data_IF_610122701236
#
_entry.id   IF_610122701236
#
_cell.length_a   1.000
_cell.length_b   1.000
_cell.length_c   1.000
_cell.angle_alpha   90.00
_cell.angle_beta   90.00
_cell.angle_gamma   90.00
#
_symmetry.space_group_name_H-M   'P 1'
#
loop_
_entity.id
_entity.type
_entity.pdbx_description
1 polymer ?
#
# COMPACT_ATOMS: atom_id res chain seq x y z
N UNK A 1 -6.13 -7.50 -15.00
CA UNK A 1 -6.33 -6.02 -15.03
C UNK A 1 -5.52 -6.62 -13.45
N UNK A 2 -4.94 -5.29 -13.21
CA UNK A 2 -3.72 -5.42 -11.69
C UNK A 2 -5.03 -5.12 -10.61
N UNK A 3 -5.43 -5.43 -10.03
CA UNK A 3 -6.08 -5.14 -8.56
C UNK A 3 -5.32 -4.77 -7.34
N UNK A 4 -5.49 -4.22 -6.61
CA UNK A 4 -5.01 -2.84 -5.47
C UNK A 4 -5.85 -2.83 -4.18
N UNK A 5 -5.30 -3.80 -3.30
CA UNK A 5 -5.86 -3.37 -1.74
C UNK A 5 -5.58 -2.11 -1.18
N UNK A 6 -6.57 -1.08 -1.09
CA UNK A 6 -6.06 -0.17 -0.22
C UNK A 6 -6.59 -0.12 1.05
N UNK A 7 -5.62 -0.36 1.76
CA UNK A 7 -5.98 -0.33 3.53
C UNK A 7 -5.48 1.00 3.94
N UNK A 8 -6.49 1.17 4.65
CA UNK A 8 -5.73 2.85 6.20
C UNK A 8 -6.99 2.78 7.24
N UNK A 9 -6.62 3.73 8.33
CA UNK A 9 -7.58 3.62 9.26
C UNK A 9 -9.04 3.41 8.57
N UNK A 10 -10.20 3.15 9.54
CA UNK A 10 -11.80 3.19 8.98
C UNK A 10 -12.23 3.69 10.21
N UNK A 11 -11.67 3.61 11.48
CA UNK A 11 -13.10 2.84 12.64
C UNK A 11 -12.84 4.47 13.21
N UNK A 12 -11.86 5.14 13.24
CA UNK A 12 -11.69 6.63 14.03
C UNK A 12 -12.04 7.66 12.92
N UNK A 13 -12.81 8.29 12.83
CA UNK A 13 -13.19 9.23 11.68
C UNK A 13 -12.05 10.41 11.58
N UNK A 14 -11.60 10.80 12.67
CA UNK A 14 -10.69 11.86 13.12
C UNK A 14 -9.42 11.53 12.20
N UNK A 15 -9.09 10.14 12.69
CA UNK A 15 -8.09 9.53 11.92
C UNK A 15 -8.10 8.81 10.87
N UNK A 16 -9.47 8.85 10.02
CA UNK A 16 -9.11 8.51 8.75
C UNK A 16 -8.77 9.52 7.50
N UNK A 17 -7.82 9.22 6.49
CA UNK A 17 -7.68 10.14 5.59
C UNK A 17 -8.12 9.93 4.32
N UNK A 18 -9.14 10.06 4.26
CA UNK A 18 -10.28 10.26 3.18
C UNK A 18 -9.93 10.69 1.66
N UNK A 19 -8.96 11.67 1.80
CA UNK A 19 -8.80 12.66 0.84
C UNK A 19 -7.40 11.92 0.43
N UNK A 20 -6.71 11.37 1.41
CA UNK A 20 -5.40 10.36 0.56
C UNK A 20 -6.14 9.28 0.05
N UNK A 21 -7.36 8.46 0.69
CA UNK A 21 -7.92 7.01 -0.37
C UNK A 21 -8.39 7.60 -1.62
N UNK A 22 -9.08 8.82 -1.79
CA UNK A 22 -9.72 9.41 -3.21
C UNK A 22 -8.62 9.43 -3.84
N UNK A 23 -7.57 10.24 -3.42
CA UNK A 23 -6.41 10.79 -4.29
C UNK A 23 -5.66 9.16 -4.85
N UNK A 24 -5.78 8.10 -3.81
CA UNK A 24 -5.22 7.04 -4.34
C UNK A 24 -6.01 6.13 -5.67
N UNK A 25 -7.29 6.33 -5.30
CA UNK A 25 -8.10 5.84 -5.71
C UNK A 25 -7.96 6.45 -7.18
N UNK A 26 -8.60 7.79 -7.45
CA UNK A 26 -8.51 8.08 -8.90
C UNK A 26 -7.26 8.10 -9.53
N UNK A 27 -6.37 8.13 -8.97
CA UNK A 27 -4.75 7.95 -9.22
C UNK A 27 -4.78 7.12 -10.31
N UNK A 28 -5.25 5.77 -9.40
CA UNK A 28 -4.67 4.38 -10.05
C UNK A 28 -5.60 4.08 -10.68
N UNK A 29 -7.20 4.41 -10.71
CA UNK A 29 -7.99 3.87 -11.79
C UNK A 29 -8.13 4.70 -13.45
N UNK A 30 -7.56 5.65 -12.84
CA UNK A 30 -7.39 6.66 -14.53
C UNK A 30 -6.09 5.92 -15.26
N UNK A 31 -5.17 5.00 -14.66
CA UNK A 31 -4.24 4.22 -15.43
C UNK A 31 -4.84 2.77 -15.82
N UNK A 32 -6.12 2.30 -15.59
CA UNK A 32 -6.73 1.23 -15.82
C UNK A 32 -6.39 0.23 -14.70
N UNK A 33 -5.95 0.79 -13.54
CA UNK A 33 -5.68 -0.54 -12.42
C UNK A 33 -7.08 -0.43 -11.30
N UNK A 34 -7.28 -1.49 -11.33
CA UNK A 34 -8.72 -1.40 -10.02
C UNK A 34 -8.26 -1.67 -8.73
N UNK A 35 -8.86 -1.03 -7.93
CA UNK A 35 -8.73 -0.41 -6.30
C UNK A 35 -10.10 -1.29 -5.37
N UNK A 36 -9.87 -1.82 -4.69
CA UNK A 36 -10.53 -1.92 -3.38
C UNK A 36 -10.44 -1.72 -2.23
N UNK A 37 -11.44 -0.74 -2.11
CA UNK A 37 -11.22 0.52 -0.87
C UNK A 37 -12.19 0.21 0.03
N UNK A 38 -11.95 -0.58 1.09
CA UNK A 38 -12.68 -1.02 2.57
C UNK A 38 -13.56 0.41 3.01
N UNK A 39 -12.83 1.41 3.22
CA UNK A 39 -13.61 2.53 3.74
C UNK A 39 -14.61 3.12 2.96
N UNK A 40 -14.99 2.77 2.04
CA UNK A 40 -16.40 3.28 1.19
C UNK A 40 -17.22 2.48 1.12
N UNK A 41 -16.67 1.55 1.40
CA UNK A 41 -18.13 -0.14 1.64
C UNK A 41 -19.11 0.05 2.54
N UNK A 42 -20.34 -0.19 2.37
CA UNK A 42 -21.40 0.11 3.46
C UNK A 42 -20.62 -1.22 4.82
N UNK A 43 -21.04 -0.80 5.99
CA UNK A 43 -20.60 -1.46 6.89
C UNK A 43 -21.64 -2.52 7.24
N UNK A 44 -21.22 -3.94 7.70
CA UNK A 44 -22.32 -5.17 7.86
C UNK A 44 -21.46 -5.91 8.95
N UNK A 45 -22.08 -6.82 9.31
CA UNK A 45 -21.20 -7.35 10.78
C UNK A 45 -19.81 -7.93 10.23
N UNK A 46 -19.51 -8.26 11.40
CA UNK A 46 -17.64 -8.16 11.65
C UNK A 46 -17.27 -9.38 11.15
N UNK A 47 -17.89 -10.27 10.96
CA UNK A 47 -17.56 -11.85 10.46
C UNK A 47 -17.85 -11.34 8.35
N UNK A 48 -19.17 -11.05 8.32
CA UNK A 48 -18.70 -10.35 6.44
C UNK A 48 -17.89 -9.36 6.43
N UNK A 49 -17.41 -8.65 7.39
CA UNK A 49 -16.20 -8.04 7.05
C UNK A 49 -14.73 -8.49 6.81
N UNK A 50 -14.81 -9.49 7.57
CA UNK A 50 -13.55 -9.95 7.91
C UNK A 50 -13.20 -11.06 6.68
N UNK A 51 -14.24 -11.61 6.47
CA UNK A 51 -14.20 -12.61 5.42
C UNK A 51 -14.11 -11.67 3.99
N UNK A 52 -14.39 -10.66 3.62
CA UNK A 52 -14.34 -10.02 2.53
C UNK A 52 -13.13 -9.32 2.85
N UNK A 53 -12.28 -8.96 3.38
CA UNK A 53 -11.16 -7.98 3.65
C UNK A 53 -10.57 -9.18 3.27
N UNK A 54 -10.29 -10.17 3.64
CA UNK A 54 -9.26 -11.47 3.79
C UNK A 54 -9.35 -11.54 2.66
N UNK A 55 -10.73 -11.64 1.77
CA UNK A 55 -10.45 -12.34 0.64
C UNK A 55 -9.74 -11.51 -0.83
N UNK A 56 -10.34 -10.44 -0.60
CA UNK A 56 -10.11 -8.81 -1.29
C UNK A 56 -8.36 -9.11 -1.27
N UNK A 57 -7.71 -8.59 -0.01
CA UNK A 57 -6.63 -9.33 0.00
C UNK A 57 -5.52 -10.26 -0.57
N UNK A 58 -6.32 -10.96 -0.67
CA UNK A 58 -5.82 -12.03 -1.35
C UNK A 58 -5.58 -12.27 -2.96
N UNK A 59 -7.06 -11.67 -3.25
CA UNK A 59 -7.29 -11.73 -4.45
C UNK A 59 -6.48 -10.14 -5.47
N UNK A 60 -6.04 -9.75 -4.19
CA UNK A 60 -5.20 -8.22 -4.91
C UNK A 60 -3.98 -8.84 -5.21
N UNK A 61 -3.25 -8.16 -6.53
CA UNK A 61 -1.87 -8.30 -7.13
C UNK A 61 -0.95 -7.77 -5.48
N UNK A 62 -1.46 -6.12 -5.48
CA UNK A 62 -0.33 -5.26 -4.32
C UNK A 62 -1.30 -5.11 -3.65
N UNK A 63 -0.67 -4.77 -2.24
CA UNK A 63 -1.45 -3.41 -1.21
C UNK A 63 -0.66 -2.24 -1.13
N UNK A 64 -1.50 -1.05 -1.21
CA UNK A 64 -1.70 0.19 -0.76
C UNK A 64 -2.10 0.12 0.69
N UNK A 65 -0.73 0.79 1.47
CA UNK A 65 -1.30 1.20 3.16
C UNK A 65 -1.16 2.60 3.39
N UNK A 66 -1.83 3.13 3.60
CA UNK A 66 -1.93 4.66 4.66
C UNK A 66 -1.95 4.18 6.00
N UNK A 67 -0.45 4.63 6.64
CA UNK A 67 -0.35 4.08 7.80
C UNK A 67 0.55 5.74 9.05
N UNK A 68 0.17 6.45 8.62
CA UNK A 68 -0.38 7.69 9.42
C UNK A 68 -0.70 7.69 11.00
N UNK A 69 -1.88 6.31 11.10
CA UNK A 69 -2.01 6.52 12.40
C UNK A 69 -2.27 4.83 12.62
N UNK A 70 -2.21 4.54 14.30
CA UNK A 70 -1.72 2.98 14.31
C UNK A 70 -3.46 2.22 14.07
N UNK A 71 -3.77 1.05 13.37
CA UNK A 71 -5.10 0.90 13.22
C UNK A 71 -4.26 -1.15 12.98
N UNK A 72 -5.10 -1.39 14.05
CA UNK A 72 -5.26 -2.62 13.87
C UNK A 72 -5.94 -3.64 12.70
N UNK A 73 -6.56 -3.39 12.03
CA UNK A 73 -7.37 -3.91 10.50
C UNK A 73 -6.09 -3.82 9.69
N UNK A 74 -5.10 -2.75 9.67
CA UNK A 74 -4.31 -2.61 8.74
C UNK A 74 -3.16 -3.51 8.75
N UNK A 75 -2.97 -3.56 10.48
CA UNK A 75 -2.14 -4.51 10.97
C UNK A 75 -2.03 -5.52 10.39
N UNK A 76 -3.58 -6.53 10.55
CA UNK A 76 -3.21 -7.80 9.86
C UNK A 76 -3.99 -7.75 8.64
N UNK A 77 -3.90 -6.90 7.23
CA UNK A 77 -3.83 -6.21 5.90
C UNK A 77 -2.41 -6.55 5.80
N UNK A 78 -1.66 -5.83 5.93
CA UNK A 78 -0.24 -5.92 5.76
C UNK A 78 0.35 -7.50 6.21
N UNK A 79 0.03 -7.75 7.14
CA UNK A 79 0.65 -9.11 7.71
C UNK A 79 -0.01 -10.06 6.17
N UNK A 80 -1.27 -10.20 6.48
CA UNK A 80 -1.64 -10.94 5.30
C UNK A 80 -0.72 -10.93 3.82
N UNK A 81 -0.97 -9.53 3.47
CA UNK A 81 0.38 -9.55 2.06
C UNK A 81 1.21 -9.86 2.02
N UNK A 82 2.55 -9.54 3.15
CA UNK A 82 3.47 -10.05 3.40
C UNK A 82 3.79 -11.56 3.11
N UNK A 83 2.77 -11.98 4.18
CA UNK A 83 2.61 -13.83 3.90
C UNK A 83 2.13 -14.14 3.14
N UNK A 84 1.55 -13.82 2.15
CA UNK A 84 1.48 -14.07 0.65
C UNK A 84 2.43 -13.67 -0.73
N UNK A 85 3.36 -13.24 -0.37
CA UNK A 85 4.44 -12.52 -1.27
C UNK A 85 4.32 -11.42 -1.52
N UNK A 86 2.76 -10.57 -1.46
CA UNK A 86 2.61 -9.56 -2.13
C UNK A 86 3.82 -8.11 -1.56
N UNK A 87 3.60 -7.81 -2.80
CA UNK A 87 4.39 -6.35 -3.13
C UNK A 87 3.27 -4.95 -2.10
N UNK A 88 3.76 -4.47 -0.87
CA UNK A 88 3.25 -3.01 -0.15
C UNK A 88 3.65 -2.10 -0.42
N UNK A 89 3.32 -1.23 -0.57
CA UNK A 89 3.49 0.58 -0.69
C UNK A 89 2.99 0.60 0.33
N UNK A 90 3.48 1.24 1.71
CA UNK A 90 3.38 2.20 2.39
C UNK A 90 3.24 3.47 2.00
N UNK A 91 2.35 4.49 2.77
CA UNK A 91 2.43 5.82 2.81
C UNK A 91 2.41 6.43 4.06
N UNK A 92 3.18 6.87 4.46
CA UNK A 92 3.05 7.78 5.94
C UNK A 92 3.47 9.21 5.87
N UNK A 93 2.44 10.10 6.94
CA UNK A 93 2.46 11.33 6.87
C UNK A 93 3.65 11.56 7.43
N UNK A 94 4.79 12.91 7.01
CA UNK A 94 5.78 13.31 8.06
C UNK A 94 5.60 13.63 9.29
N UNK A 95 4.64 14.05 9.84
CA UNK A 95 4.05 14.64 10.78
C UNK A 95 3.18 13.68 12.04
N UNK A 96 3.58 12.18 11.17
CA UNK A 96 2.89 11.66 12.11
C UNK A 96 4.03 10.92 13.17
N UNK A 97 3.10 10.34 14.76
CA UNK A 97 4.36 10.64 15.58
C UNK A 97 5.15 9.45 15.02
N UNK A 98 4.31 7.90 15.64
CA UNK A 98 5.63 7.23 15.22
C UNK A 98 4.49 5.81 14.77
N UNK A 99 5.26 5.21 13.75
CA UNK A 99 5.47 4.02 13.41
C UNK A 99 5.62 2.34 13.87
N UNK A 100 4.72 1.58 14.00
CA UNK A 100 5.11 0.72 15.03
C UNK A 100 6.39 -0.22 14.18
N UNK A 101 7.19 -0.78 15.44
CA UNK A 101 8.45 -1.14 15.28
C UNK A 101 8.41 -2.52 14.15
N UNK A 102 7.11 -2.98 14.29
CA UNK A 102 6.50 -4.34 13.40
C UNK A 102 6.44 -4.11 11.88
N UNK A 103 5.95 -3.00 11.73
CA UNK A 103 6.00 -2.56 10.29
C UNK A 103 7.32 -2.18 9.63
N UNK A 104 7.94 -1.27 10.86
CA UNK A 104 9.18 -1.04 10.50
C UNK A 104 10.38 -2.25 9.56
N UNK A 105 10.23 -3.23 10.31
CA UNK A 105 11.20 -4.44 10.51
C UNK A 105 10.57 -5.35 9.55
N UNK A 106 9.17 -5.05 8.88
CA UNK A 106 8.82 -6.25 7.94
C UNK A 106 9.02 -5.97 6.71
N UNK A 107 9.51 -7.63 5.98
CA UNK A 107 9.86 -7.13 4.46
C UNK A 107 8.95 -7.17 3.67
N UNK A 108 9.15 -7.44 2.40
CA UNK A 108 7.96 -7.00 1.27
C UNK A 108 7.65 -6.19 0.81
N UNK A 109 7.82 -4.91 1.44
CA UNK A 109 7.23 -3.67 1.42
C UNK A 109 7.99 -2.78 0.75
N UNK A 110 7.96 -1.51 0.61
CA UNK A 110 8.52 0.17 0.63
C UNK A 110 8.23 1.27 1.35
N UNK A 111 8.44 1.94 1.70
CA UNK A 111 7.89 2.79 2.75
C UNK A 111 7.98 4.51 2.23
N UNK A 112 7.12 4.80 1.71
CA UNK A 112 6.92 5.74 1.75
C UNK A 112 6.94 7.33 2.41
N UNK A 113 7.43 8.38 2.47
CA UNK A 113 7.02 9.65 3.05
C UNK A 113 6.20 10.45 2.70
N UNK A 114 5.10 11.48 2.81
CA UNK A 114 4.09 12.27 2.40
C UNK A 114 4.35 13.55 3.22
N UNK A 115 3.91 14.67 2.38
CA UNK A 115 3.76 16.07 3.13
C UNK A 115 2.36 16.43 2.99
N UNK A 116 1.99 15.96 1.13
CA UNK A 116 1.23 16.86 0.26
C UNK A 116 0.38 15.38 -0.33
N UNK A 117 -0.71 15.18 -0.52
CA UNK A 117 -1.30 14.27 -1.69
C UNK A 117 -0.87 14.60 -3.06
N UNK A 118 0.07 15.74 -3.64
CA UNK A 118 0.45 15.94 -4.71
C UNK A 118 1.89 14.87 -5.07
N UNK A 119 2.94 14.82 -3.62
CA UNK A 119 3.94 13.83 -3.22
C UNK A 119 3.41 12.60 -3.90
N UNK A 120 2.37 11.93 -2.87
CA UNK A 120 1.55 10.73 -3.50
C UNK A 120 1.74 10.15 -4.51
N UNK A 121 0.70 11.73 -5.39
CA UNK A 121 0.26 11.45 -6.79
C UNK A 121 1.81 10.66 -7.78
N UNK A 122 2.67 11.68 -7.18
CA UNK A 122 3.94 11.90 -7.83
C UNK A 122 4.50 10.46 -7.92
N UNK A 123 4.70 9.93 -6.44
CA UNK A 123 5.10 8.60 -6.38
C UNK A 123 4.63 7.61 -6.95
N UNK A 124 3.52 7.71 -6.93
CA UNK A 124 2.40 6.62 -7.47
C UNK A 124 2.75 6.92 -9.18
N UNK A 125 2.77 7.85 -9.62
CA UNK A 125 3.33 7.86 -11.24
C UNK A 125 4.34 7.79 -11.66
N UNK A 126 5.41 7.61 -10.90
CA UNK A 126 6.61 7.34 -11.21
C UNK A 126 6.92 5.97 -10.78
N UNK A 127 5.95 4.66 -10.39
CA UNK A 127 5.73 3.21 -10.09
C UNK A 127 4.70 2.78 -11.48
N UNK A 128 5.47 1.54 -12.12
CA UNK A 128 4.89 0.48 -13.26
C UNK A 128 4.04 -0.09 -12.21
N UNK A 129 2.48 -0.05 -11.34
CA UNK A 129 2.29 -1.00 -10.78
C UNK A 129 2.17 -2.45 -11.39
N UNK A 130 2.01 -2.28 -12.66
CA UNK A 130 1.81 -3.56 -13.23
C UNK A 130 2.99 -4.30 -13.82
N UNK A 131 4.16 -4.20 -13.14
CA UNK A 131 4.93 -4.90 -13.24
C UNK A 131 6.18 -4.52 -11.41
N UNK A 132 5.16 -4.73 -10.92
CA UNK A 132 5.88 -4.69 -9.26
C UNK A 132 6.31 -6.20 -8.63
N UNK A 133 7.39 -6.07 -8.03
CA UNK A 133 7.88 -7.53 -7.47
C UNK A 133 8.26 -7.48 -6.41
N UNK A 134 8.76 -8.72 -5.81
CA UNK A 134 9.42 -8.42 -4.24
C UNK A 134 11.21 -8.40 -4.52
N UNK A 135 11.98 -7.76 -4.68
CA UNK A 135 13.07 -7.65 -5.21
C UNK A 135 13.68 -6.74 -3.59
N UNK A 136 14.84 -7.16 -2.98
CA UNK A 136 15.57 -6.09 -1.84
C UNK A 136 16.38 -5.54 -2.21
N UNK A 137 16.43 -4.21 -2.53
CA UNK A 137 17.67 -3.30 -2.92
C UNK A 137 18.43 -3.48 -2.11
N UNK A 138 19.75 -2.63 -3.16
CA UNK A 138 21.12 -3.40 -1.94
C UNK A 138 21.40 -1.91 -1.96
N UNK A 139 20.60 -0.80 -2.14
CA UNK A 139 21.24 0.63 -1.83
C UNK A 139 20.66 1.76 -0.78
N UNK A 140 18.99 0.82 -0.25
CA UNK A 140 17.76 1.20 0.00
C UNK A 140 17.16 0.07 1.27
N UNK A 141 16.15 0.41 1.82
CA UNK A 141 15.58 -0.82 2.80
C UNK A 141 14.24 -1.12 1.88
N UNK A 142 13.83 -0.84 0.51
CA UNK A 142 12.74 -1.38 -0.12
C UNK A 142 13.38 -2.68 -0.54
N UNK A 143 12.35 -3.64 -0.24
CA UNK A 143 11.85 -4.99 -1.06
C UNK A 143 11.02 -5.10 -2.14
N UNK A 144 10.71 -3.92 -2.24
CA UNK A 144 9.97 -3.22 -4.26
C UNK A 144 10.72 -3.27 -5.07
N UNK A 145 10.46 -3.58 -6.34
CA UNK A 145 11.11 -3.61 -7.66
C UNK A 145 10.39 -3.82 -9.12
N UNK A 146 10.36 -2.70 -9.68
CA UNK A 146 9.84 -2.74 -11.00
C UNK A 146 10.79 -3.68 -11.68
N UNK A 147 9.71 -5.14 -12.45
CA UNK A 147 10.84 -5.55 -13.82
C UNK A 147 11.13 -4.79 -14.54
N UNK A 148 12.48 -5.25 -15.12
CA UNK A 148 12.57 -4.63 -16.20
C UNK A 148 12.98 -5.54 -17.38
N UNK A 149 13.35 -5.38 -18.76
CA UNK A 149 13.88 -6.38 -19.60
C UNK A 149 15.37 -6.93 -19.15
N UNK A 150 15.80 -6.14 -18.42
CA UNK A 150 17.25 -6.57 -17.72
C UNK A 150 17.74 -5.92 -16.24
N UNK A 151 17.27 -7.13 -15.46
CA UNK A 151 16.75 -6.59 -13.99
C UNK A 151 16.30 -6.00 -13.47
N UNK A 152 16.01 -5.29 -12.23
CA UNK A 152 15.09 -4.80 -11.14
C UNK A 152 15.57 -3.28 -10.94
N UNK A 153 14.66 -2.78 -11.00
CA UNK A 153 14.41 -1.30 -10.47
C UNK A 153 14.01 -0.87 -9.36
N UNK A 154 14.46 -0.80 -8.46
CA UNK A 154 14.14 0.19 -6.71
C UNK A 154 13.03 0.61 -6.99
N UNK A 155 11.95 0.48 -6.82
CA UNK A 155 10.47 1.59 -6.70
C UNK A 155 11.02 2.63 -5.65
N UNK A 156 11.64 2.64 -4.32
CA UNK A 156 12.24 3.71 -3.82
C UNK A 156 13.53 4.60 -4.04
N UNK A 157 14.32 4.08 -4.29
CA UNK A 157 15.89 5.45 -4.73
C UNK A 157 16.16 4.82 -6.22
N UNK A 158 15.13 3.97 -7.11
CA UNK A 158 15.55 4.07 -8.77
C UNK A 158 16.85 3.05 -8.90
N UNK A 159 17.63 2.70 -8.05
CA UNK A 159 18.72 1.88 -8.73
C UNK A 159 18.28 0.55 -9.31
N UNK A 160 19.33 -0.02 -10.22
CA UNK A 160 19.02 -0.87 -11.09
C UNK A 160 20.37 -1.75 -10.63
N UNK A 161 19.31 -3.45 -10.68
CA UNK A 161 20.41 -4.11 -10.11
C UNK A 161 19.95 -5.79 -11.39
#
# INVERSE_FOLDING_TARGET
MVQVYLSGPIIHEGLRKDDFYKSVIEHLEKRGIDVFAPQFMASTDAKHIYERDVEQVKKSDLLVAEVSSPSLGVGMELMLAIELGKPVLIFRHRESERLSRMVFGATGKVLFEYSTLGEVEDMLSQIRIEELTLHQCTQCDSHVAEVQSRGYRCVFCGSIN
#
